data_IF_529151037345
#
_entry.id   IF_529151037345
#
_cell.length_a   1.000
_cell.length_b   1.000
_cell.length_c   1.000
_cell.angle_alpha   90.00
_cell.angle_beta   90.00
_cell.angle_gamma   90.00
#
_symmetry.space_group_name_H-M   'P 1'
#
loop_
_entity.id
_entity.type
_entity.pdbx_description
1 polymer ?
#
# COMPACT_ATOMS: atom_id res chain seq x y z
N UNK A 1 24.73 8.23 5.09
CA UNK A 1 24.22 9.35 4.74
C UNK A 1 24.09 9.52 3.67
N UNK A 2 23.01 8.82 3.09
CA UNK A 2 22.57 8.77 1.71
C UNK A 2 21.85 9.93 1.40
N UNK A 3 21.79 10.85 0.77
CA UNK A 3 21.21 11.94 0.75
C UNK A 3 19.83 11.69 -0.23
N UNK A 4 18.57 11.84 0.38
CA UNK A 4 17.74 11.70 -0.72
C UNK A 4 17.21 12.05 -1.81
N UNK A 5 17.53 11.46 -2.46
CA UNK A 5 17.89 11.93 -4.19
C UNK A 5 16.60 12.15 -4.43
N UNK A 6 16.16 13.37 -5.11
CA UNK A 6 15.01 14.24 -5.35
C UNK A 6 14.54 13.47 -7.15
N UNK A 7 13.37 13.04 -7.56
CA UNK A 7 13.29 12.74 -8.27
C UNK A 7 13.54 13.10 -9.64
N UNK A 8 13.53 14.37 -10.00
CA UNK A 8 14.37 14.94 -10.83
C UNK A 8 15.54 14.48 -11.14
N UNK A 9 16.87 14.43 -9.59
CA UNK A 9 18.19 13.72 -9.98
C UNK A 9 18.06 12.21 -9.99
N UNK A 10 17.22 11.28 -9.89
CA UNK A 10 16.95 10.25 -9.88
C UNK A 10 16.58 10.12 -11.73
N UNK A 11 15.63 10.61 -12.59
CA UNK A 11 15.33 11.00 -13.82
C UNK A 11 16.66 11.16 -14.61
N UNK A 12 17.48 12.15 -14.38
CA UNK A 12 18.61 12.19 -14.39
C UNK A 12 19.77 11.74 -15.02
N UNK A 13 20.11 10.79 -13.71
CA UNK A 13 20.54 9.65 -13.60
C UNK A 13 20.61 8.20 -14.64
N UNK A 14 19.20 8.19 -14.68
CA UNK A 14 18.53 7.37 -15.15
C UNK A 14 18.72 7.81 -16.49
N UNK A 15 18.68 8.84 -17.33
CA UNK A 15 18.63 9.32 -18.62
C UNK A 15 19.80 9.54 -18.65
N UNK A 16 21.43 9.97 -18.34
CA UNK A 16 22.49 9.75 -18.04
C UNK A 16 23.29 8.10 -18.59
N UNK A 17 22.51 7.12 -17.58
CA UNK A 17 22.84 5.95 -17.58
C UNK A 17 22.34 4.71 -18.81
N UNK A 18 21.19 5.39 -19.39
CA UNK A 18 20.63 4.88 -20.92
C UNK A 18 21.45 5.42 -22.10
N UNK A 19 21.81 6.58 -21.64
CA UNK A 19 22.96 7.23 -22.84
C UNK A 19 24.27 6.15 -23.30
N UNK A 20 24.63 5.32 -21.77
CA UNK A 20 25.49 4.83 -21.37
C UNK A 20 26.94 5.13 -20.66
N UNK A 21 26.20 6.30 -20.05
CA UNK A 21 27.14 6.48 -18.81
C UNK A 21 27.35 5.80 -18.18
N UNK A 22 28.96 6.19 -17.14
CA UNK A 22 29.82 4.57 -16.00
C UNK A 22 28.62 5.55 -15.23
N UNK A 23 28.99 3.87 -14.14
CA UNK A 23 28.42 3.19 -13.48
C UNK A 23 29.63 3.65 -12.30
N UNK A 24 30.69 3.87 -12.36
CA UNK A 24 31.64 3.89 -11.05
C UNK A 24 31.19 4.60 -10.25
N UNK A 25 30.18 5.50 -10.15
CA UNK A 25 30.11 6.05 -8.52
C UNK A 25 28.37 5.91 -8.13
N UNK A 26 28.15 4.43 -8.66
CA UNK A 26 26.66 4.69 -7.94
C UNK A 26 27.11 2.83 -7.13
N UNK A 27 26.53 2.99 -5.84
CA UNK A 27 26.85 2.52 -4.46
C UNK A 27 25.39 1.21 -5.18
N UNK A 28 25.57 0.20 -4.48
CA UNK A 28 24.43 -1.23 -4.26
C UNK A 28 23.13 -0.18 -4.32
N UNK A 29 22.88 0.51 -3.35
CA UNK A 29 21.42 0.95 -2.41
C UNK A 29 21.13 1.98 -3.98
N UNK A 30 21.58 2.52 -4.24
CA UNK A 30 21.65 3.87 -5.21
C UNK A 30 20.89 2.69 -6.44
N UNK A 31 22.25 1.88 -6.91
CA UNK A 31 21.35 1.23 -8.20
C UNK A 31 20.35 0.33 -8.53
N UNK A 32 20.08 -0.31 -6.74
CA UNK A 32 18.73 -0.97 -6.45
C UNK A 32 17.92 -0.35 -6.67
N UNK A 33 17.29 1.03 -5.91
CA UNK A 33 16.63 2.43 -6.02
C UNK A 33 16.08 2.34 -7.14
N UNK A 34 17.22 2.41 -8.25
CA UNK A 34 16.57 3.40 -9.51
C UNK A 34 15.80 2.07 -10.55
N UNK A 35 16.07 0.96 -9.59
CA UNK A 35 15.43 -0.04 -10.89
C UNK A 35 13.99 -0.07 -11.16
N UNK A 36 12.76 -0.09 -9.69
CA UNK A 36 11.63 0.46 -9.82
C UNK A 36 11.17 1.75 -11.04
N UNK A 37 11.95 3.00 -10.61
CA UNK A 37 12.18 4.18 -12.24
C UNK A 37 12.57 3.23 -13.52
N UNK A 38 13.44 2.10 -13.84
CA UNK A 38 13.51 1.68 -14.79
C UNK A 38 12.60 1.07 -15.74
N UNK A 39 12.06 0.26 -14.52
CA UNK A 39 10.83 -0.68 -14.76
C UNK A 39 9.84 0.19 -15.33
N UNK A 40 9.65 1.60 -14.80
CA UNK A 40 8.47 2.27 -14.92
C UNK A 40 8.30 3.26 -16.43
N UNK A 41 9.36 3.38 -17.27
CA UNK A 41 10.18 3.62 -18.10
C UNK A 41 10.42 2.63 -19.55
N UNK A 42 10.16 1.20 -18.91
CA UNK A 42 10.53 0.05 -19.68
C UNK A 42 12.04 0.40 -20.11
N UNK A 43 12.75 0.73 -19.46
CA UNK A 43 14.44 0.30 -19.64
C UNK A 43 15.18 -1.37 -19.12
N UNK A 44 14.55 -2.33 -20.00
CA UNK A 44 14.88 -3.51 -19.57
C UNK A 44 16.44 -4.01 -19.52
N UNK A 45 17.14 -3.22 -20.79
CA UNK A 45 18.90 -3.47 -20.31
C UNK A 45 19.40 -2.67 -19.69
N UNK A 46 18.72 -1.48 -18.84
CA UNK A 46 19.68 -0.93 -18.05
C UNK A 46 19.55 -1.52 -16.46
N UNK A 47 18.09 -2.31 -16.45
CA UNK A 47 18.07 -3.03 -15.31
C UNK A 47 18.78 -3.98 -14.86
N UNK A 48 18.93 -4.82 -15.75
CA UNK A 48 19.70 -5.91 -16.31
C UNK A 48 21.30 -5.18 -15.77
N UNK A 49 21.57 -4.32 -16.30
CA UNK A 49 23.24 -3.33 -15.78
C UNK A 49 22.85 -2.75 -14.86
N UNK A 50 22.13 -2.65 -13.52
CA UNK A 50 21.91 -2.20 -12.60
C UNK A 50 22.10 -3.56 -11.37
N UNK A 51 21.22 -4.23 -11.95
CA UNK A 51 21.58 -5.42 -11.22
C UNK A 51 22.79 -6.26 -11.07
N UNK A 52 23.46 -6.73 -12.27
CA UNK A 52 24.82 -6.72 -12.55
C UNK A 52 25.60 -6.10 -11.50
N UNK A 53 25.48 -4.63 -11.82
CA UNK A 53 26.43 -3.46 -11.13
C UNK A 53 26.41 -3.72 -9.49
N UNK A 54 25.16 -3.89 -9.00
CA UNK A 54 24.51 -3.75 -7.63
C UNK A 54 24.86 -4.81 -6.87
N UNK A 55 24.98 -6.02 -7.87
CA UNK A 55 26.24 -7.35 -7.34
C UNK A 55 27.06 -7.78 -7.08
N UNK A 56 28.27 -6.19 -8.47
CA UNK A 56 29.56 -6.47 -8.29
C UNK A 56 30.03 -5.33 -7.08
N UNK A 57 29.55 -4.54 -6.87
CA UNK A 57 29.63 -3.72 -5.92
C UNK A 57 29.31 -3.95 -4.90
N UNK A 58 28.42 -4.57 -4.43
CA UNK A 58 28.44 -5.03 -2.99
C UNK A 58 29.41 -5.48 -2.03
N UNK A 59 29.61 -5.10 -0.53
CA UNK A 59 30.43 -4.70 0.34
C UNK A 59 30.26 -5.98 1.16
N UNK A 60 29.04 -6.14 1.39
CA UNK A 60 28.86 -7.35 2.46
C UNK A 60 27.63 -8.31 1.88
N UNK A 61 27.74 -9.24 3.21
CA UNK A 61 26.33 -10.07 2.44
C UNK A 61 24.89 -9.49 2.32
N UNK A 62 24.67 -8.49 3.69
CA UNK A 62 23.56 -7.64 3.53
C UNK A 62 23.09 -7.26 1.81
N UNK A 63 24.06 -6.10 1.45
CA UNK A 63 24.24 -5.56 -0.08
C UNK A 63 23.68 -6.81 -1.13
N UNK A 64 24.48 -7.78 -0.97
CA UNK A 64 24.56 -9.21 -2.06
C UNK A 64 22.95 -9.66 -1.73
N UNK A 65 22.53 -9.75 -0.35
CA UNK A 65 21.27 -10.25 -0.23
C UNK A 65 19.81 -9.19 -1.30
N UNK A 66 20.02 -8.11 -0.95
CA UNK A 66 19.73 -7.25 -1.39
C UNK A 66 19.44 -7.29 -3.01
N UNK A 67 20.76 -6.92 -3.56
CA UNK A 67 20.76 -7.38 -4.89
C UNK A 67 20.26 -8.45 -5.24
N UNK A 68 20.40 -9.75 -4.62
CA UNK A 68 19.35 -10.93 -5.23
C UNK A 68 17.88 -10.95 -4.51
N UNK A 69 17.50 -10.30 -3.54
CA UNK A 69 15.92 -9.77 -2.98
C UNK A 69 15.19 -9.19 -4.55
N UNK A 70 16.07 -7.90 -5.19
CA UNK A 70 15.49 -7.18 -6.03
C UNK A 70 15.45 -7.89 -7.91
N UNK A 71 16.71 -8.98 -7.97
CA UNK A 71 17.10 -9.97 -9.36
C UNK A 71 15.34 -10.48 -9.17
N UNK A 72 15.58 -11.32 -7.98
CA UNK A 72 14.10 -12.04 -7.64
C UNK A 72 13.02 -11.81 -8.00
N UNK A 73 12.50 -10.55 -7.93
CA UNK A 73 11.30 -9.59 -7.95
C UNK A 73 11.66 -9.30 -9.72
N UNK A 74 12.49 -8.92 -9.95
CA UNK A 74 12.62 -8.49 -11.73
C UNK A 74 12.07 -9.83 -12.49
N UNK A 75 12.84 -10.79 -11.99
CA UNK A 75 13.00 -12.49 -12.66
C UNK A 75 11.59 -12.75 -12.42
N UNK A 76 10.30 -12.38 -11.96
CA UNK A 76 9.39 -12.69 -11.06
C UNK A 76 9.57 -14.20 -10.25
N UNK A 77 10.25 -14.45 -9.98
CA UNK A 77 10.52 -15.76 -9.56
C UNK A 77 9.19 -16.14 -8.52
N UNK A 78 9.30 -17.35 -8.58
CA UNK A 78 8.01 -18.27 -7.19
C UNK A 78 8.15 -17.93 -5.96
N UNK A 79 7.52 -18.02 -5.22
CA UNK A 79 7.66 -18.45 -3.73
C UNK A 79 8.40 -18.48 -3.12
N UNK A 80 9.00 -19.99 -3.64
CA UNK A 80 9.76 -20.96 -3.24
C UNK A 80 11.35 -20.39 -3.00
N UNK A 81 11.90 -19.72 -4.04
CA UNK A 81 13.05 -18.67 -3.83
C UNK A 81 13.03 -17.42 -3.06
N UNK A 82 11.78 -16.83 -2.83
CA UNK A 82 12.06 -15.88 -1.69
C UNK A 82 11.55 -16.60 -0.49
N UNK A 83 11.32 -17.96 -0.35
CA UNK A 83 11.64 -18.16 1.46
C UNK A 83 12.61 -18.86 1.41
N UNK A 84 13.36 -19.65 0.56
CA UNK A 84 14.85 -19.82 0.62
C UNK A 84 15.64 -18.50 0.69
N UNK A 85 15.50 -17.39 0.44
CA UNK A 85 16.63 -16.11 0.51
C UNK A 85 15.87 -15.38 2.25
N UNK A 86 15.00 -16.00 2.57
CA UNK A 86 14.13 -15.34 3.80
C UNK A 86 14.90 -16.20 4.81
N UNK A 87 15.07 -17.71 4.66
CA UNK A 87 15.89 -18.18 5.73
C UNK A 87 17.73 -18.55 5.39
N UNK A 88 17.83 -17.57 4.19
CA UNK A 88 19.40 -17.18 4.22
C UNK A 88 19.52 -15.66 5.06
N UNK A 89 18.75 -14.88 4.49
CA UNK A 89 18.35 -13.91 5.15
C UNK A 89 18.66 -13.43 6.78
N UNK A 90 18.08 -14.28 7.44
CA UNK A 90 17.89 -14.78 8.75
C UNK A 90 19.48 -14.86 9.55
N UNK A 91 20.00 -16.07 8.72
CA UNK A 91 21.54 -15.99 8.77
C UNK A 91 22.97 -15.14 8.77
N UNK A 92 22.21 -13.57 7.99
CA UNK A 92 23.19 -12.61 8.05
C UNK A 92 23.34 -11.92 9.29
N UNK A 93 24.45 -12.16 9.60
CA UNK A 93 24.62 -10.94 11.12
C UNK A 93 23.81 -9.30 10.62
N UNK A 94 23.60 -8.74 11.61
CA UNK A 94 22.98 -7.31 11.31
C UNK A 94 21.92 -6.86 10.13
N UNK A 95 21.07 -7.99 9.60
CA UNK A 95 20.70 -8.06 8.61
C UNK A 95 19.74 -7.71 8.81
N UNK A 96 18.66 -7.09 9.54
CA UNK A 96 17.43 -7.07 10.06
C UNK A 96 16.74 -6.40 9.04
N UNK A 97 16.94 -5.19 8.29
CA UNK A 97 16.27 -4.63 7.07
C UNK A 97 15.75 -5.53 6.22
N UNK A 98 16.80 -6.28 5.48
CA UNK A 98 16.88 -7.03 4.56
C UNK A 98 15.54 -8.34 5.09
N UNK A 99 15.83 -8.82 6.10
CA UNK A 99 14.93 -9.96 6.61
C UNK A 99 13.74 -9.84 6.90
N UNK A 100 13.17 -8.64 7.76
CA UNK A 100 12.38 -7.95 7.47
C UNK A 100 11.45 -7.34 5.90
N UNK A 101 11.92 -7.07 5.03
CA UNK A 101 11.62 -6.58 3.89
C UNK A 101 11.27 -8.07 3.20
N UNK A 102 12.10 -9.00 3.08
CA UNK A 102 12.11 -10.46 2.46
C UNK A 102 10.78 -11.40 3.07
N UNK A 103 11.07 -11.29 4.88
CA UNK A 103 9.87 -11.81 4.85
C UNK A 103 8.27 -11.28 4.88
N UNK A 104 8.04 -9.64 4.72
CA UNK A 104 7.08 -8.73 4.33
C UNK A 104 7.04 -9.30 3.18
N UNK A 105 7.67 -9.52 2.17
CA UNK A 105 7.21 -9.72 0.32
C UNK A 105 7.09 -11.41 0.52
N UNK A 106 7.13 -12.19 1.65
CA UNK A 106 6.57 -13.54 1.33
C UNK A 106 5.30 -13.46 1.52
N UNK A 107 5.02 -12.69 2.78
CA UNK A 107 3.71 -12.22 3.26
C UNK A 107 2.76 -11.99 2.35
N UNK A 108 3.28 -11.09 1.44
CA UNK A 108 2.31 -10.61 0.37
C UNK A 108 1.68 -11.38 -0.78
N UNK A 109 3.15 -12.61 -1.21
CA UNK A 109 3.25 -13.89 -2.06
C UNK A 109 2.34 -15.03 -1.18
N UNK A 110 2.06 -15.23 -0.06
CA UNK A 110 1.54 -16.27 0.65
C UNK A 110 -0.04 -15.35 0.36
N UNK A 111 -0.27 -14.12 0.55
CA UNK A 111 -1.64 -13.73 0.43
C UNK A 111 -1.95 -13.92 -0.88
N UNK A 112 -1.52 -13.69 -1.79
CA UNK A 112 -1.82 -13.64 -3.19
C UNK A 112 -2.32 -14.93 -3.57
N UNK A 113 -1.79 -15.84 -2.88
CA UNK A 113 -2.25 -17.51 -3.26
C UNK A 113 -3.18 -17.97 -2.16
N UNK A 114 -3.34 -16.65 -1.47
CA UNK A 114 -5.09 -17.10 -0.30
C UNK A 114 -4.48 -18.16 0.78
N UNK A 115 -3.34 -18.10 1.01
CA UNK A 115 -2.66 -19.07 2.04
C UNK A 115 -2.37 -18.32 3.77
N UNK A 116 -3.56 -17.45 3.84
CA UNK A 116 -3.80 -16.34 4.82
C UNK A 116 -3.09 -17.11 6.53
N UNK A 117 -3.17 -18.36 6.43
CA UNK A 117 -2.19 -18.62 8.00
C UNK A 117 -0.86 -18.42 7.75
N UNK A 118 -0.34 -18.89 6.73
CA UNK A 118 0.99 -18.87 6.46
C UNK A 118 1.38 -17.21 5.80
N UNK A 119 0.75 -16.27 5.44
CA UNK A 119 0.48 -14.92 5.56
C UNK A 119 0.80 -13.91 6.57
N UNK A 120 -0.35 -14.87 7.76
CA UNK A 120 -0.23 -13.81 8.89
C UNK A 120 0.94 -14.27 9.60
N UNK A 121 1.37 -15.50 10.04
CA UNK A 121 2.80 -15.91 10.51
C UNK A 121 3.81 -15.49 10.11
N UNK A 122 4.07 -15.12 8.69
CA UNK A 122 4.91 -14.49 7.98
C UNK A 122 5.33 -12.77 8.20
N UNK A 123 4.74 -12.20 7.95
CA UNK A 123 3.61 -10.78 8.33
C UNK A 123 4.22 -10.05 9.88
N UNK A 124 3.75 -11.35 11.05
CA UNK A 124 4.05 -11.29 12.24
C UNK A 124 5.86 -11.30 12.30
N UNK A 125 6.07 -12.29 11.54
CA UNK A 125 7.61 -12.45 12.01
C UNK A 125 8.40 -11.18 11.73
N UNK A 126 8.24 -10.60 10.32
CA UNK A 126 8.52 -9.16 9.59
C UNK A 126 8.37 -8.52 10.82
N UNK A 127 7.35 -8.02 11.25
CA UNK A 127 6.68 -7.48 12.55
C UNK A 127 7.98 -7.02 13.37
N UNK A 128 8.23 -8.54 14.16
CA UNK A 128 9.32 -8.49 15.17
C UNK A 128 10.42 -8.19 14.73
N UNK A 129 10.93 -8.28 13.89
CA UNK A 129 12.05 -8.26 13.27
C UNK A 129 12.17 -6.55 13.45
N UNK A 130 11.55 -6.12 12.78
CA UNK A 130 11.00 -4.61 12.63
C UNK A 130 11.35 -3.16 13.92
N UNK A 131 10.03 -4.54 14.90
CA UNK A 131 10.41 -3.86 16.17
C UNK A 131 11.81 -4.11 16.82
N UNK A 132 12.61 -5.37 16.91
CA UNK A 132 13.54 -5.70 17.60
C UNK A 132 14.98 -4.37 17.06
N UNK A 133 14.21 -4.00 15.41
CA UNK A 133 15.30 -2.83 14.82
C UNK A 133 15.04 -1.66 15.00
N UNK A 134 13.97 -1.48 15.64
CA UNK A 134 13.20 -0.11 15.93
C UNK A 134 12.67 0.85 14.88
N UNK A 135 12.85 -0.08 13.60
CA UNK A 135 12.34 0.87 12.19
C UNK A 135 10.79 0.87 12.34
N UNK A 136 10.34 2.39 12.88
CA UNK A 136 9.19 2.69 13.08
C UNK A 136 8.05 2.67 11.60
N UNK A 137 8.93 3.49 10.70
CA UNK A 137 7.94 3.40 9.68
C UNK A 137 7.96 1.50 8.80
N UNK A 138 8.86 0.69 8.99
CA UNK A 138 8.59 -0.22 8.70
C UNK A 138 7.32 -1.38 9.39
N UNK A 139 7.55 -0.20 10.88
CA UNK A 139 6.42 -1.32 11.51
C UNK A 139 4.87 -0.90 11.01
N UNK A 140 4.65 0.96 10.81
CA UNK A 140 3.66 1.04 10.26
C UNK A 140 2.84 0.31 8.98
N UNK A 141 4.33 0.21 8.18
CA UNK A 141 4.06 -0.84 6.75
C UNK A 141 3.48 -2.22 7.08
N UNK A 142 4.42 -2.83 7.61
CA UNK A 142 3.94 -4.18 8.26
C UNK A 142 2.68 -3.96 8.73
N UNK A 143 2.34 -3.56 9.67
CA UNK A 143 0.81 -3.44 9.85
C UNK A 143 -0.30 -3.71 9.21
N UNK A 144 -0.37 -2.77 8.35
CA UNK A 144 -0.94 -2.21 6.73
C UNK A 144 -1.16 -3.81 6.49
N UNK A 145 -0.18 -4.45 5.91
CA UNK A 145 -0.40 -6.07 5.71
C UNK A 145 -0.51 -6.69 6.56
N UNK A 146 -0.50 -6.55 7.52
CA UNK A 146 -1.01 -7.63 8.96
C UNK A 146 -2.93 -7.34 8.69
N UNK A 147 -2.96 -5.78 8.92
CA UNK A 147 -4.82 -5.58 8.75
C UNK A 147 -5.14 -6.37 7.49
N UNK A 148 -4.45 -5.93 6.31
CA UNK A 148 -5.51 -6.61 5.45
C UNK A 148 -5.18 -8.04 5.68
N UNK A 149 -4.73 -9.00 5.79
CA UNK A 149 -4.39 -10.52 6.06
C UNK A 149 -5.80 -10.34 6.95
N UNK A 150 -5.95 -10.02 8.26
CA UNK A 150 -7.03 -10.24 9.31
C UNK A 150 -8.34 -9.84 8.13
N UNK A 151 -8.26 -8.45 7.58
CA UNK A 151 -9.64 -8.53 6.91
C UNK A 151 -10.32 -9.89 5.86
N UNK A 152 -9.04 -10.32 5.44
CA UNK A 152 -9.44 -11.50 4.68
C UNK A 152 -9.50 -12.53 5.18
N UNK A 153 -9.20 -13.20 6.33
CA UNK A 153 -9.56 -13.48 7.57
C UNK A 153 -11.16 -13.99 8.04
N UNK A 154 -11.68 -12.33 7.37
CA UNK A 154 -12.79 -12.26 8.33
C UNK A 154 -12.71 -11.97 10.23
N UNK A 155 -11.46 -11.85 10.22
CA UNK A 155 -11.09 -11.53 11.92
C UNK A 155 -11.04 -9.77 12.28
N UNK A 156 -12.01 -9.24 11.98
CA UNK A 156 -12.62 -7.44 12.21
C UNK A 156 -11.64 -7.03 13.40
N UNK A 157 -11.80 -7.75 14.33
CA UNK A 157 -11.44 -7.20 15.98
C UNK A 157 -9.69 -6.99 15.65
N UNK A 158 -9.08 -8.49 15.24
CA UNK A 158 -7.49 -7.72 15.04
C UNK A 158 -7.33 -6.97 14.23
N UNK A 159 -8.47 -6.79 12.95
CA UNK A 159 -7.92 -5.42 11.65
C UNK A 159 -8.43 -4.30 12.33
N UNK A 160 -8.65 -3.98 13.57
CA UNK A 160 -9.63 -2.64 14.07
C UNK A 160 -8.44 -2.58 14.86
N UNK A 161 -7.70 -3.76 15.94
CA UNK A 161 -7.02 -3.80 17.21
C UNK A 161 -5.67 -3.06 16.35
N UNK A 162 -4.90 -3.65 15.30
CA UNK A 162 -3.69 -3.74 14.36
C UNK A 162 -4.14 -2.08 13.44
N UNK A 163 -5.30 -1.49 13.30
CA UNK A 163 -5.31 -0.54 12.30
C UNK A 163 -4.80 0.82 13.02
N UNK A 164 -5.45 0.61 14.89
CA UNK A 164 -5.29 1.58 15.88
C UNK A 164 -4.08 1.57 16.00
N UNK A 165 -3.25 1.17 16.36
CA UNK A 165 -1.97 0.91 17.02
C UNK A 165 -1.34 1.18 15.80
N UNK A 166 -1.12 0.85 14.71
CA UNK A 166 -1.10 1.68 13.62
C UNK A 166 -0.89 3.02 13.20
N UNK A 167 -2.47 3.56 13.67
CA UNK A 167 -2.48 4.76 13.22
C UNK A 167 -1.92 5.74 14.56
N UNK A 168 -1.51 5.31 16.01
CA UNK A 168 -1.08 5.69 16.75
C UNK A 168 0.21 6.11 16.32
N UNK A 169 0.90 4.92 16.10
CA UNK A 169 2.88 5.17 15.11
C UNK A 169 2.49 6.14 13.98
N UNK A 170 1.60 6.46 13.40
CA UNK A 170 2.20 7.00 12.23
C UNK A 170 1.51 8.63 12.44
N UNK A 171 0.45 8.81 13.77
CA UNK A 171 0.96 10.41 14.71
C UNK A 171 1.61 10.54 15.05
N UNK A 172 2.41 9.59 15.81
CA UNK A 172 4.25 10.00 16.59
C UNK A 172 4.53 10.05 15.26
N UNK A 173 4.68 9.81 14.01
CA UNK A 173 5.70 9.65 12.96
C UNK A 173 5.54 11.13 12.12
N UNK A 174 4.39 11.88 12.53
CA UNK A 174 3.55 13.01 11.85
C UNK A 174 3.61 12.91 10.01
N UNK A 175 2.99 11.44 10.00
CA UNK A 175 2.66 10.63 8.55
C UNK A 175 1.59 11.02 8.26
N UNK A 176 1.07 12.20 7.74
CA UNK A 176 -0.48 12.26 7.37
C UNK A 176 -0.84 11.74 6.44
N UNK A 177 -0.11 11.21 5.73
CA UNK A 177 -0.38 10.37 4.37
C UNK A 177 -1.05 8.89 4.66
N UNK A 178 -0.31 8.59 5.99
CA UNK A 178 -0.62 7.30 6.46
C UNK A 178 -1.75 6.96 7.27
N UNK A 179 -1.82 8.78 7.73
CA UNK A 179 -3.11 8.65 8.93
C UNK A 179 -4.55 8.71 8.34
N UNK A 180 -4.31 9.48 6.83
CA UNK A 180 -5.33 9.59 6.55
C UNK A 180 -5.53 8.01 5.74
N UNK A 181 -4.45 7.21 5.37
CA UNK A 181 -5.26 5.48 5.17
C UNK A 181 -5.70 4.57 6.16
N UNK A 182 -4.91 4.88 7.02
CA UNK A 182 -4.99 3.88 8.25
C UNK A 182 -6.66 4.27 8.70
N UNK A 183 -7.21 5.32 8.70
CA UNK A 183 -8.49 6.22 8.98
C UNK A 183 -9.61 5.53 8.18
N UNK A 184 -9.32 5.60 7.22
CA UNK A 184 -10.21 5.09 6.15
C UNK A 184 -10.40 3.26 6.25
N UNK A 185 -9.11 2.71 6.32
CA UNK A 185 -9.02 0.89 6.95
C UNK A 185 -9.78 0.99 8.04
N UNK A 186 -9.57 1.48 8.88
CA UNK A 186 -10.23 1.08 10.38
C UNK A 186 -11.83 1.23 10.13
N UNK A 187 -11.92 3.13 9.63
CA UNK A 187 -13.99 2.64 9.26
C UNK A 187 -14.63 1.81 8.20
N UNK A 188 -13.69 1.43 7.58
CA UNK A 188 -14.07 0.15 7.06
C UNK A 188 -14.40 -0.79 7.42
N UNK A 189 -13.36 -1.51 8.55
CA UNK A 189 -13.54 -2.96 9.52
C UNK A 189 -15.14 -2.35 10.81
N UNK A 190 -14.91 -0.94 10.76
CA UNK A 190 -15.95 -0.79 11.81
C UNK A 190 -17.41 -0.87 10.79
N UNK A 191 -17.26 -0.37 9.74
CA UNK A 191 -18.88 -0.86 8.72
C UNK A 191 -19.24 -2.25 8.80
N UNK A 192 -18.24 -3.02 8.65
CA UNK A 192 -18.16 -4.12 8.59
C UNK A 192 -18.78 -4.67 9.77
N UNK A 193 -18.25 -5.19 11.04
CA UNK A 193 -19.11 -5.03 12.45
C UNK A 193 -20.18 -4.62 12.29
N UNK A 194 -20.67 -3.30 11.76
CA UNK A 194 -22.01 -2.73 12.31
C UNK A 194 -21.90 -1.57 13.00
N UNK A 195 -20.45 -0.86 13.25
CA UNK A 195 -20.43 0.29 14.03
C UNK A 195 -20.62 1.39 13.11
N UNK A 196 -21.74 2.01 12.77
CA UNK A 196 -21.88 2.78 11.62
C UNK A 196 -21.34 4.07 11.95
N UNK A 197 -22.09 4.14 13.12
CA UNK A 197 -21.76 6.08 13.54
C UNK A 197 -19.99 5.78 14.08
N UNK A 198 -19.19 5.35 14.53
CA UNK A 198 -17.84 5.03 14.55
C UNK A 198 -17.02 4.87 13.37
N UNK A 199 -17.21 3.96 12.10
CA UNK A 199 -17.38 4.22 10.59
C UNK A 199 -17.06 5.62 10.17
N UNK A 200 -18.48 6.41 10.49
CA UNK A 200 -18.39 7.30 9.80
C UNK A 200 -17.70 8.78 10.34
N UNK A 201 -17.72 8.32 11.54
CA UNK A 201 -16.77 9.67 12.29
C UNK A 201 -15.41 9.43 11.32
N UNK A 202 -14.69 8.35 11.44
CA UNK A 202 -13.50 8.10 10.95
C UNK A 202 -13.62 8.14 9.42
N UNK A 203 -14.31 7.93 8.00
CA UNK A 203 -14.31 8.40 7.26
C UNK A 203 -14.54 10.04 7.23
N UNK A 204 -15.20 10.41 7.86
CA UNK A 204 -15.19 12.29 7.89
C UNK A 204 -13.60 12.61 7.98
N UNK A 205 -13.10 12.04 9.57
CA UNK A 205 -11.22 12.54 9.40
C UNK A 205 -10.57 12.41 8.42
N UNK A 206 -10.62 11.16 8.19
CA UNK A 206 -10.04 10.62 6.65
C UNK A 206 -9.91 11.55 5.53
N UNK A 207 -11.03 12.05 5.19
CA UNK A 207 -11.79 13.32 4.56
C UNK A 207 -11.23 14.61 4.92
N UNK A 208 -11.22 14.95 6.08
CA UNK A 208 -10.82 15.94 6.59
C UNK A 208 -9.37 16.65 6.27
N UNK A 209 -8.46 14.69 6.16
CA UNK A 209 -6.98 15.34 5.89
C UNK A 209 -6.86 15.12 4.90
N UNK A 210 -7.88 14.43 4.00
CA UNK A 210 -7.36 14.21 2.57
C UNK A 210 -7.57 15.79 1.53
N UNK A 211 -8.58 16.40 2.21
CA UNK A 211 -9.14 17.42 1.85
C UNK A 211 -7.55 18.87 2.17
N UNK A 212 -6.93 18.54 3.65
CA UNK A 212 -5.63 19.40 4.26
C UNK A 212 -4.58 19.04 3.19
N UNK A 213 -4.40 17.86 2.74
CA UNK A 213 -2.90 16.81 1.88
C UNK A 213 -3.64 17.26 0.43
N UNK A 214 -4.86 17.98 -0.12
CA UNK A 214 -4.91 18.02 -1.81
C UNK A 214 -4.84 16.85 -2.33
N UNK A 215 -5.17 15.37 -1.39
CA UNK A 215 -5.46 14.22 -1.75
C UNK A 215 -6.40 13.91 -2.86
N UNK A 216 -6.60 13.74 -3.59
CA UNK A 216 -7.77 13.48 -4.72
C UNK A 216 -8.53 11.93 -4.50
N UNK A 217 -7.40 11.36 -4.54
CA UNK A 217 -7.53 9.92 -4.45
C UNK A 217 -7.96 9.47 -2.78
N UNK A 218 -7.01 9.87 -2.05
CA UNK A 218 -7.88 10.21 -0.21
C UNK A 218 -9.09 10.29 -0.41
N UNK A 219 -9.51 11.79 -1.00
CA UNK A 219 -10.68 12.02 -0.78
C UNK A 219 -11.68 11.27 -1.65
N UNK A 220 -11.85 10.54 -2.26
CA UNK A 220 -12.52 9.66 -2.82
C UNK A 220 -12.46 8.76 -2.18
N UNK A 221 -12.11 7.90 -1.75
CA UNK A 221 -11.67 6.77 -1.09
C UNK A 221 -12.96 7.19 0.29
N UNK A 222 -12.67 8.43 1.35
CA UNK A 222 -12.99 8.67 2.32
C UNK A 222 -14.69 9.01 1.95
N UNK A 223 -14.63 9.33 0.47
CA UNK A 223 -16.65 9.63 0.30
C UNK A 223 -17.46 8.23 -0.40
N UNK A 224 -15.72 7.77 -1.19
CA UNK A 224 -16.82 6.19 -1.28
C UNK A 224 -17.11 5.21 0.44
N UNK A 225 -16.26 5.56 1.07
CA UNK A 225 -16.99 4.88 1.94
C UNK A 225 -18.18 5.24 2.74
N UNK A 226 -18.02 6.64 3.12
CA UNK A 226 -19.33 7.57 3.41
C UNK A 226 -20.39 7.04 2.07
N UNK A 227 -20.73 6.91 1.48
CA UNK A 227 -21.69 6.68 0.35
C UNK A 227 -21.89 5.47 0.61
N UNK A 228 -21.08 4.14 0.75
CA UNK A 228 -21.62 3.01 1.16
C UNK A 228 -21.94 2.81 2.88
N UNK A 229 -21.97 3.58 3.94
CA UNK A 229 -22.57 3.75 4.56
C UNK A 229 -23.88 4.10 4.20
N UNK A 230 -24.43 5.28 3.63
CA UNK A 230 -25.18 6.01 3.47
C UNK A 230 -26.46 4.74 2.52
N UNK A 231 -25.78 4.02 1.96
CA UNK A 231 -26.37 2.95 0.82
C UNK A 231 -26.61 1.90 1.88
N UNK A 232 -26.34 1.54 2.96
CA UNK A 232 -26.15 0.38 4.44
C UNK A 232 -27.68 0.89 4.67
N UNK A 233 -27.71 2.56 5.50
CA UNK A 233 -29.26 2.94 5.54
C UNK A 233 -30.23 3.10 4.56
N UNK A 234 -29.94 2.55 3.62
CA UNK A 234 -30.88 3.41 2.18
C UNK A 234 -31.39 4.27 2.27
N UNK A 235 -30.21 5.14 2.30
CA UNK A 235 -30.38 6.88 1.67
C UNK A 235 -29.38 6.85 0.65
N UNK A 236 -30.40 6.09 -0.76
CA UNK A 236 -29.37 6.49 -1.83
C UNK A 236 -29.20 7.86 -2.57
N UNK A 237 -30.25 8.79 -2.05
CA UNK A 237 -29.80 10.47 -2.15
C UNK A 237 -28.39 11.29 -1.41
N UNK A 238 -28.00 10.82 -0.85
CA UNK A 238 -27.01 11.27 0.13
C UNK A 238 -25.81 10.31 -0.31
N UNK A 239 -25.76 9.11 -1.00
CA UNK A 239 -24.85 7.94 -1.04
C UNK A 239 -24.49 9.12 -2.88
N UNK A 240 -25.57 9.09 -3.58
CA UNK A 240 -25.25 9.87 -4.84
C UNK A 240 -24.68 11.81 -4.69
N UNK A 241 -24.80 12.30 -3.93
CA UNK A 241 -24.99 13.48 -3.70
C UNK A 241 -22.97 13.64 -3.44
N UNK A 242 -22.78 12.73 -2.18
CA UNK A 242 -21.53 12.67 -1.70
C UNK A 242 -20.39 11.76 -2.76
N UNK A 243 -20.32 11.11 -3.82
CA UNK A 243 -19.68 10.99 -4.72
C UNK A 243 -19.98 11.77 -5.99
N UNK A 244 -21.09 12.22 -6.66
CA UNK A 244 -21.16 14.08 -7.32
C UNK A 244 -20.18 14.85 -6.59
N UNK A 245 -19.85 15.15 -5.23
CA UNK A 245 -18.95 16.03 -5.55
C UNK A 245 -17.51 15.46 -5.34
N UNK A 246 -17.48 14.65 -5.21
CA UNK A 246 -15.67 13.74 -6.17
C UNK A 246 -15.51 13.90 -7.37
N UNK A 247 -16.74 13.24 -8.07
CA UNK A 247 -16.82 13.59 -9.52
C UNK A 247 -16.73 15.42 -9.94
N UNK A 248 -17.55 16.37 -9.23
CA UNK A 248 -17.39 17.65 -9.52
C UNK A 248 -15.67 17.98 -9.34
N UNK A 249 -14.72 17.89 -8.28
CA UNK A 249 -13.61 18.05 -7.88
C UNK A 249 -12.77 17.65 -9.34
N UNK A 250 -13.07 16.51 -9.78
CA UNK A 250 -12.04 15.73 -10.70
C UNK A 250 -12.06 16.61 -12.04
N UNK A 251 -13.65 17.12 -12.32
CA UNK A 251 -13.72 17.87 -13.30
C UNK A 251 -13.39 19.77 -13.29
N UNK A 252 -13.30 19.59 -11.88
CA UNK A 252 -12.69 21.25 -11.06
C UNK A 252 -11.26 21.42 -11.95
N UNK A 253 -10.74 20.34 -11.60
CA UNK A 253 -8.75 20.05 -11.64
C UNK A 253 -9.13 19.63 -12.66
N UNK A 254 -9.40 19.80 -13.97
CA UNK A 254 -9.43 19.05 -15.13
C UNK A 254 -8.60 17.60 -15.11
N UNK A 255 -8.69 16.69 -14.05
CA UNK A 255 -8.05 15.37 -13.87
C UNK A 255 -9.12 14.38 -14.36
N UNK A 256 -8.80 13.37 -14.97
CA UNK A 256 -9.86 12.31 -15.38
C UNK A 256 -10.72 11.40 -14.19
N UNK A 257 -11.68 11.73 -14.36
CA UNK A 257 -12.38 10.72 -12.92
C UNK A 257 -12.28 9.57 -12.94
N UNK A 258 -11.97 8.11 -12.06
CA UNK A 258 -12.30 7.15 -12.89
C UNK A 258 -13.67 6.57 -12.91
N UNK A 259 -13.45 5.66 -13.88
CA UNK A 259 -14.64 5.11 -14.57
C UNK A 259 -15.29 4.30 -13.44
N UNK A 260 -14.96 3.67 -12.57
CA UNK A 260 -15.75 3.31 -11.28
C UNK A 260 -17.09 4.07 -11.00
N UNK A 261 -16.34 5.06 -10.68
CA UNK A 261 -17.20 6.51 -9.79
C UNK A 261 -18.47 6.67 -10.41
N UNK A 262 -18.29 7.35 -11.86
CA UNK A 262 -19.16 7.55 -13.07
C UNK A 262 -20.52 6.40 -12.89
N UNK A 263 -20.01 4.68 -13.04
CA UNK A 263 -20.48 3.59 -13.07
C UNK A 263 -21.25 3.96 -11.61
N UNK A 264 -21.06 3.78 -10.61
CA UNK A 264 -21.24 4.00 -8.92
C UNK A 264 -22.87 5.04 -8.80
N UNK A 265 -22.28 6.04 -9.20
CA UNK A 265 -23.18 6.94 -9.01
C UNK A 265 -24.65 6.52 -10.63
N UNK A 266 -24.44 5.90 -11.37
CA UNK A 266 -25.08 5.60 -12.30
C UNK A 266 -26.11 4.60 -11.45
N UNK A 267 -25.63 3.31 -10.82
CA UNK A 267 -25.73 2.73 -10.43
C UNK A 267 -26.93 3.10 -9.26
N UNK A 268 -26.52 4.11 -8.25
CA UNK A 268 -27.30 4.49 -7.04
C UNK A 268 -28.72 5.24 -8.27
N UNK A 269 -28.05 5.75 -8.76
CA UNK A 269 -29.55 6.35 -9.61
C UNK A 269 -30.61 5.17 -9.82
N UNK A 270 -30.53 4.42 -10.47
CA UNK A 270 -31.00 3.41 -10.64
C UNK A 270 -31.75 2.32 -9.77
N UNK A 271 -31.16 2.47 -8.67
CA UNK A 271 -31.93 1.99 -7.16
C UNK A 271 -32.55 3.00 -6.93
N UNK A 272 -32.35 3.76 -6.54
CA UNK A 272 -33.22 5.01 -6.36
C UNK A 272 -34.77 4.97 -7.07
N UNK A 273 -34.80 4.96 -7.48
CA UNK A 273 -35.74 4.63 -9.15
C UNK A 273 -36.81 3.62 -9.32
N UNK A 274 -35.74 2.47 -8.58
CA UNK A 274 -36.41 1.46 -8.30
C UNK A 274 -37.54 1.79 -7.72
N UNK A 275 -39.04 0.71 -8.30
CA UNK A 275 -40.57 1.02 -7.20
C UNK A 275 -40.12 -0.01 -6.12
N UNK A 276 -40.36 0.67 -5.30
CA UNK A 276 -40.55 -0.18 -3.72
C UNK A 276 -41.29 -0.99 -4.14
N UNK A 277 -41.03 -2.72 -4.50
CA UNK A 277 -41.78 -3.75 -4.76
C UNK A 277 -42.63 -4.20 -3.83
N UNK A 278 -44.32 -3.71 -3.74
CA UNK A 278 -45.16 -3.47 -2.67
C UNK A 278 -45.21 -5.11 -2.26
N UNK A 279 -44.98 -5.41 -0.97
CA UNK A 279 -44.96 -6.31 -0.72
C UNK A 279 -45.91 -7.32 -0.27
N UNK A 280 -46.33 -8.07 -1.47
CA UNK A 280 -47.72 -8.90 -1.71
C UNK A 280 -47.56 -9.92 -0.46
N UNK A 281 -48.22 -9.62 1.15
CA UNK A 281 -47.97 -10.96 1.70
C UNK A 281 -49.14 -11.67 0.20
N UNK A 282 -48.80 -13.33 1.43
CA UNK A 282 -49.30 -13.94 0.54
C UNK A 282 -49.30 -15.07 1.90
#
# INVERSE_FOLDING_TARGET
MDADMSPEMAHQVLEMLTGGGSMDNINTSLALRLIPLAQDLGKEELIERLLEHATKVARNEEERGWARFEALKVMEAGLDSFVRLAEEAESIEQAQSLTAAVHHYVALLYLAEARLDEARATAQHALRVRQTASDKQGLAYGMALLMTIAKRQHDEDTAIAVGTERLELLMALNDHEGQMEALADIAHCQATVGEIGAARDLFNQSLDLAKQLESLSGQLVARWGLADLAEIEQDYETAMLVLSDSLHEFIALNAPAPAPLRQRIKDLTDLRNEPLSDGKEA
#
